data_IF_037593314797
#
_entry.id   IF_037593314797
#
_cell.length_a   1.000
_cell.length_b   1.000
_cell.length_c   1.000
_cell.angle_alpha   90.00
_cell.angle_beta   90.00
_cell.angle_gamma   90.00
#
_symmetry.space_group_name_H-M   'P 1'
#
loop_
_entity.id
_entity.type
_entity.pdbx_description
1 polymer ?
#
# COMPACT_ATOMS: atom_id res chain seq x y z
N UNK A 1 -5.79 5.48 24.79
CA UNK A 1 -5.91 4.14 24.26
C UNK A 1 -6.72 4.19 23.59
N UNK A 2 -6.49 3.37 22.57
CA UNK A 2 -7.48 3.97 20.95
C UNK A 2 -8.56 2.46 21.07
N UNK A 3 -8.18 1.56 21.94
CA UNK A 3 -8.94 -0.03 22.64
C UNK A 3 -9.94 0.79 23.15
N UNK A 4 -10.29 1.63 23.93
CA UNK A 4 -11.00 2.48 24.32
C UNK A 4 -11.49 3.43 24.24
N UNK A 5 -12.83 3.09 23.39
CA UNK A 5 -13.93 4.35 22.91
C UNK A 5 -14.14 5.30 23.74
N UNK A 6 -14.16 5.79 24.83
CA UNK A 6 -14.21 6.66 25.72
C UNK A 6 -13.23 7.79 25.84
N UNK A 7 -12.04 7.14 26.32
CA UNK A 7 -10.94 6.87 26.03
C UNK A 7 -10.83 8.71 25.02
N UNK A 8 -10.85 7.32 23.76
CA UNK A 8 -10.45 8.06 22.42
C UNK A 8 -11.45 9.23 22.44
N UNK A 9 -12.80 8.94 22.70
CA UNK A 9 -13.33 10.47 21.94
C UNK A 9 -13.16 12.02 23.33
N UNK A 10 -12.95 11.35 24.49
CA UNK A 10 -12.17 12.27 25.28
C UNK A 10 -10.97 12.85 24.75
N UNK A 11 -10.25 12.29 23.99
CA UNK A 11 -8.57 12.61 23.61
C UNK A 11 -8.66 13.87 22.81
N UNK A 12 -9.77 13.24 22.08
CA UNK A 12 -10.34 14.05 20.54
C UNK A 12 -11.17 15.67 20.72
N UNK A 13 -11.65 15.80 21.86
CA UNK A 13 -12.56 16.91 22.39
C UNK A 13 -11.62 18.49 22.19
N UNK A 14 -11.93 18.86 20.64
CA UNK A 14 -11.60 20.39 20.70
C UNK A 14 -10.40 20.40 20.05
N UNK A 15 -10.39 19.30 19.12
CA UNK A 15 -9.02 18.86 17.98
C UNK A 15 -9.65 18.80 16.62
N UNK A 16 -8.96 19.91 15.77
CA UNK A 16 -9.75 20.16 14.80
C UNK A 16 -9.39 18.86 13.75
N UNK A 17 -8.08 18.00 14.05
CA UNK A 17 -7.57 17.19 12.78
C UNK A 17 -7.12 16.44 13.81
N UNK A 18 -7.61 14.37 13.30
CA UNK A 18 -6.63 13.91 14.26
C UNK A 18 -5.48 12.73 12.81
N UNK A 19 -4.58 12.63 13.20
CA UNK A 19 -3.69 11.86 12.04
C UNK A 19 -3.70 10.69 12.83
N UNK A 20 -4.13 9.62 12.24
CA UNK A 20 -3.97 8.33 12.53
C UNK A 20 -2.68 7.26 12.14
N UNK A 21 -1.94 7.25 13.12
CA UNK A 21 -0.87 6.88 12.21
C UNK A 21 -0.41 4.82 13.20
N UNK A 22 -1.68 4.62 14.09
CA UNK A 22 -1.64 3.89 15.04
C UNK A 22 -2.20 2.03 13.99
N UNK A 23 -1.22 1.43 14.24
CA UNK A 23 -1.10 0.04 13.22
C UNK A 23 -1.88 -1.52 14.79
N UNK A 24 -2.63 -2.25 13.83
CA UNK A 24 -2.44 -2.72 13.17
C UNK A 24 -4.34 -2.28 12.24
N UNK A 25 -4.33 -1.26 10.82
CA UNK A 25 -5.20 -0.69 10.70
C UNK A 25 -6.40 -1.43 10.33
N UNK A 26 -6.34 -2.97 10.09
CA UNK A 26 -7.64 -3.69 10.10
C UNK A 26 -8.35 -3.68 11.30
N UNK A 27 -7.80 -3.22 12.55
CA UNK A 27 -8.62 -3.48 13.87
C UNK A 27 -8.79 -1.81 14.34
N UNK A 28 -8.52 -0.59 14.16
CA UNK A 28 -8.06 0.55 14.50
C UNK A 28 -8.50 1.84 13.67
N UNK A 29 -8.57 1.25 12.16
CA UNK A 29 -8.49 2.75 11.18
C UNK A 29 -10.31 3.04 11.46
N UNK A 30 -10.99 2.19 11.04
CA UNK A 30 -12.76 2.45 10.97
C UNK A 30 -13.32 2.79 12.52
N UNK A 31 -12.61 2.25 13.67
CA UNK A 31 -13.09 3.07 14.74
C UNK A 31 -12.68 4.46 14.90
N UNK A 32 -11.82 4.61 14.63
CA UNK A 32 -10.83 6.42 14.60
C UNK A 32 -11.73 6.86 14.16
N UNK A 33 -11.98 6.63 12.07
CA UNK A 33 -12.54 8.10 11.93
C UNK A 33 -14.14 7.90 11.88
N UNK A 34 -14.71 6.67 12.70
CA UNK A 34 -16.51 6.88 13.13
C UNK A 34 -16.16 8.10 14.55
N UNK A 35 -15.10 7.82 15.45
CA UNK A 35 -15.16 8.50 16.17
C UNK A 35 -15.31 9.86 15.80
N UNK A 36 -14.09 10.59 15.01
CA UNK A 36 -13.90 11.89 14.25
C UNK A 36 -15.10 12.01 13.58
N UNK A 37 -16.10 11.33 13.00
CA UNK A 37 -17.10 11.96 12.74
C UNK A 37 -17.96 12.36 13.26
N UNK A 38 -18.14 11.54 14.40
CA UNK A 38 -18.88 11.65 15.82
C UNK A 38 -18.85 13.26 16.17
N UNK A 39 -17.30 13.65 16.89
CA UNK A 39 -17.09 14.46 17.07
C UNK A 39 -16.75 16.02 16.12
N UNK A 40 -17.13 15.28 14.76
CA UNK A 40 -16.69 16.58 13.79
C UNK A 40 -15.47 16.76 13.71
N UNK A 41 -14.17 16.26 13.62
CA UNK A 41 -12.69 16.33 13.44
C UNK A 41 -12.52 15.70 12.00
N UNK A 42 -11.52 16.56 11.34
CA UNK A 42 -10.89 16.01 10.02
C UNK A 42 -10.10 14.40 10.42
N UNK A 43 -9.78 14.04 9.27
CA UNK A 43 -9.12 12.68 9.44
C UNK A 43 -7.84 12.33 8.61
N UNK A 44 -7.21 11.73 8.73
CA UNK A 44 -6.11 11.40 8.10
C UNK A 44 -5.18 10.14 8.54
N UNK A 45 -4.97 9.26 7.29
CA UNK A 45 -4.16 8.36 8.18
C UNK A 45 -3.34 7.91 6.95
N UNK A 46 -2.26 6.83 7.37
CA UNK A 46 -1.54 5.95 6.05
C UNK A 46 -2.58 4.54 6.06
N UNK A 47 -3.64 4.00 6.24
CA UNK A 47 -4.07 2.69 5.93
C UNK A 47 -3.20 2.52 4.74
N UNK A 48 -2.80 1.15 4.95
CA UNK A 48 -2.29 0.35 3.71
C UNK A 48 -3.13 -1.08 3.38
N UNK A 49 -4.08 -1.15 4.27
CA UNK A 49 -5.06 -2.52 4.36
C UNK A 49 -6.14 -2.27 3.59
N UNK A 50 -6.53 -3.23 2.21
CA UNK A 50 -7.87 -3.06 1.56
C UNK A 50 -9.02 -3.32 1.84
N UNK A 51 -9.17 -4.19 3.18
CA UNK A 51 -10.61 -4.38 3.96
C UNK A 51 -10.65 -3.28 4.81
N UNK A 52 -9.84 -2.86 5.24
CA UNK A 52 -10.73 -1.34 6.23
C UNK A 52 -10.48 -0.29 5.23
N UNK A 53 -9.93 -0.19 4.36
CA UNK A 53 -10.08 0.96 2.95
C UNK A 53 -11.64 0.66 2.83
N UNK A 54 -11.86 -0.29 2.55
CA UNK A 54 -13.03 -0.37 1.71
C UNK A 54 -14.70 0.09 3.11
N UNK A 55 -14.53 -0.75 4.07
CA UNK A 55 -15.31 -0.04 5.22
C UNK A 55 -15.26 1.51 5.40
N UNK A 56 -13.90 2.16 5.35
CA UNK A 56 -13.92 3.60 5.84
C UNK A 56 -14.96 4.24 4.09
N UNK A 57 -14.48 3.70 2.94
CA UNK A 57 -14.93 4.21 1.78
C UNK A 57 -17.16 4.30 2.49
N UNK A 58 -17.54 3.15 2.65
CA UNK A 58 -19.07 3.20 2.90
C UNK A 58 -19.11 4.67 3.92
N UNK A 59 -18.59 4.84 4.93
CA UNK A 59 -18.50 6.46 5.89
C UNK A 59 -18.10 7.96 4.43
N UNK A 60 -18.46 7.71 3.72
CA UNK A 60 -17.82 8.79 2.83
C UNK A 60 -19.46 9.78 3.39
N UNK A 61 -20.84 9.19 3.12
CA UNK A 61 -21.57 10.30 3.09
C UNK A 61 -22.08 10.76 4.54
N UNK A 62 -21.51 9.85 5.73
CA UNK A 62 -21.33 10.57 7.25
C UNK A 62 -20.59 11.45 7.40
N UNK A 63 -19.63 11.69 6.74
CA UNK A 63 -17.98 12.39 6.70
C UNK A 63 -18.61 13.83 6.26
N UNK A 64 -19.18 13.31 5.14
CA UNK A 64 -19.95 14.82 4.48
C UNK A 64 -21.32 15.29 5.14
N UNK A 65 -22.15 14.63 5.65
CA UNK A 65 -22.81 15.29 6.25
C UNK A 65 -22.17 15.51 8.20
N UNK A 66 -21.28 15.28 8.55
CA UNK A 66 -20.33 15.42 9.25
C UNK A 66 -19.88 16.86 8.98
N UNK A 67 -19.62 17.57 7.82
CA UNK A 67 -18.59 18.33 7.77
C UNK A 67 -17.13 18.11 7.63
N UNK A 68 -16.51 16.80 7.62
CA UNK A 68 -15.48 16.53 8.23
C UNK A 68 -14.60 16.42 6.81
N UNK A 69 -13.10 16.94 6.46
CA UNK A 69 -12.75 15.83 5.53
C UNK A 69 -12.10 14.61 5.97
N UNK A 70 -12.16 13.25 5.14
CA UNK A 70 -11.17 12.53 5.69
C UNK A 70 -10.19 12.17 4.54
N UNK A 71 -9.47 11.87 4.89
CA UNK A 71 -7.99 11.20 3.58
C UNK A 71 -7.38 10.20 4.27
N UNK A 72 -7.94 8.94 3.65
CA UNK A 72 -7.23 7.56 3.85
C UNK A 72 -5.70 6.85 3.02
N UNK A 73 -4.87 6.66 3.32
CA UNK A 73 -3.76 5.92 2.87
C UNK A 73 -3.10 6.90 2.16
N UNK A 74 -2.31 7.93 2.75
CA UNK A 74 -1.87 8.84 2.91
C UNK A 74 -0.09 8.72 2.98
N UNK A 75 -0.06 8.47 2.73
CA UNK A 75 1.34 7.21 2.67
C UNK A 75 2.28 7.34 1.13
N UNK A 76 3.24 6.20 0.88
CA UNK A 76 4.05 5.87 -0.13
C UNK A 76 3.17 5.47 -0.94
N UNK A 77 2.40 3.80 -0.53
CA UNK A 77 1.56 3.25 -0.71
C UNK A 77 0.57 2.49 -0.26
N UNK A 78 -0.61 2.85 0.13
CA UNK A 78 -1.13 3.68 -1.06
C UNK A 78 -0.67 5.56 -0.66
N UNK A 79 -0.61 6.54 -1.45
CA UNK A 79 -0.64 7.85 -1.31
C UNK A 79 0.27 8.13 -2.48
N UNK A 80 1.82 8.15 -2.62
CA UNK A 80 2.63 8.57 -3.66
C UNK A 80 2.00 7.89 -5.04
N UNK A 81 1.56 6.49 -4.41
CA UNK A 81 1.37 5.40 -5.43
C UNK A 81 0.27 6.08 -6.52
N UNK A 82 -0.84 6.56 -5.50
CA UNK A 82 -2.44 7.07 -6.41
C UNK A 82 -1.87 8.29 -6.76
N UNK A 83 -0.59 8.91 -6.43
CA UNK A 83 -0.74 10.28 -7.34
C UNK A 83 0.08 10.00 -8.76
N UNK A 84 1.35 9.33 -8.68
CA UNK A 84 1.87 8.46 -10.02
C UNK A 84 0.51 8.20 -11.02
N UNK A 85 -0.30 7.25 -10.39
CA UNK A 85 -1.62 6.33 -10.82
C UNK A 85 -2.46 7.95 -11.80
N UNK A 86 -2.60 8.80 -11.19
CA UNK A 86 -3.60 9.50 -11.44
C UNK A 86 -2.69 10.61 -12.67
N UNK A 87 -1.33 10.28 -12.77
CA UNK A 87 -0.38 11.19 -13.64
C UNK A 87 -0.61 10.06 -14.27
N UNK A 88 -0.67 8.81 -14.49
CA UNK A 88 -0.40 8.44 -15.53
C UNK A 88 -2.12 7.94 -16.34
N UNK A 89 -3.22 7.75 -15.53
CA UNK A 89 -4.25 8.41 -16.33
C UNK A 89 -4.68 9.45 -16.97
N UNK A 90 -4.34 10.64 -16.33
CA UNK A 90 -4.45 11.86 -17.14
C UNK A 90 -3.59 11.87 -18.66
N UNK A 91 -3.04 10.87 -18.79
CA UNK A 91 -2.15 10.94 -19.90
C UNK A 91 -3.04 10.40 -21.13
N UNK A 92 -3.73 9.23 -20.72
CA UNK A 92 -5.03 8.88 -21.62
C UNK A 92 -6.26 9.60 -21.98
N UNK A 93 -6.59 9.56 -22.86
CA UNK A 93 -8.35 9.53 -23.21
C UNK A 93 -8.81 9.08 -22.58
N UNK A 94 -8.96 7.35 -22.25
CA UNK A 94 -10.09 6.35 -21.69
C UNK A 94 -8.62 5.11 -21.12
N UNK A 95 -8.92 5.00 -19.79
CA UNK A 95 -8.04 4.19 -19.22
C UNK A 95 -9.04 2.85 -19.16
N UNK A 96 -8.24 1.92 -19.27
CA UNK A 96 -8.57 0.21 -19.22
C UNK A 96 -8.00 -0.35 -17.89
N UNK A 97 -6.94 -0.02 -17.72
CA UNK A 97 -5.58 -0.77 -16.29
C UNK A 97 -5.29 0.24 -16.07
N UNK A 98 -4.86 0.07 -14.73
CA UNK A 98 -3.54 0.39 -13.79
C UNK A 98 -3.16 -0.47 -12.45
N UNK A 99 -2.32 -0.32 -13.21
CA UNK A 99 -1.12 -0.99 -12.16
C UNK A 99 -0.01 -0.11 -11.49
N UNK A 100 -0.48 -0.05 -9.67
CA UNK A 100 0.68 0.38 -8.75
C UNK A 100 1.88 -0.34 -8.27
N UNK A 101 2.85 -0.06 -8.82
CA UNK A 101 4.36 -0.74 -8.30
C UNK A 101 4.81 -0.62 -7.06
N UNK A 102 5.55 -1.19 -6.12
CA UNK A 102 6.89 -0.73 -5.69
C UNK A 102 7.75 -1.88 -5.36
N UNK A 103 8.94 -1.48 -5.06
CA UNK A 103 10.34 -2.81 -5.23
C UNK A 103 10.06 -3.42 -3.60
N UNK A 104 10.09 -4.50 -3.29
CA UNK A 104 9.96 -5.39 -2.42
C UNK A 104 10.93 -5.08 -1.28
N UNK A 105 12.22 -4.50 -1.59
CA UNK A 105 13.17 -3.82 -0.60
C UNK A 105 13.81 -2.81 -0.94
N UNK A 106 13.15 -2.01 -0.90
CA UNK A 106 13.19 -0.68 -1.57
C UNK A 106 13.19 0.27 -0.32
N UNK A 107 12.11 0.00 0.67
CA UNK A 107 12.44 0.59 2.13
C UNK A 107 13.25 -0.05 2.75
N UNK A 108 14.23 0.83 3.25
CA UNK A 108 15.03 0.42 4.68
C UNK A 108 14.04 0.62 5.76
N UNK A 109 14.46 -0.92 6.51
CA UNK A 109 13.72 -0.64 8.05
C UNK A 109 13.99 0.37 8.90
N UNK A 110 13.73 1.08 9.74
CA UNK A 110 14.12 2.01 10.43
C UNK A 110 14.98 1.00 11.96
N UNK A 111 16.21 1.41 11.90
CA UNK A 111 17.51 1.18 13.15
C UNK A 111 16.15 1.22 14.00
N UNK A 112 15.69 0.06 15.02
CA UNK A 112 14.62 -0.54 16.10
C UNK A 112 15.69 0.39 17.44
N UNK A 113 15.56 0.94 17.98
CA UNK A 113 16.00 0.96 19.33
C UNK A 113 15.26 -0.58 19.87
N UNK A 114 16.51 -1.34 19.97
CA UNK A 114 16.26 -2.50 21.02
C UNK A 114 15.20 -3.28 21.44
N UNK A 115 14.19 -3.33 21.04
CA UNK A 115 12.91 -3.78 21.72
C UNK A 115 12.57 -5.02 20.48
N UNK A 116 12.19 -6.48 21.29
CA UNK A 116 11.87 -7.64 20.44
C UNK A 116 10.80 -8.15 20.09
N UNK A 117 9.82 -6.90 19.89
CA UNK A 117 8.32 -6.52 19.67
C UNK A 117 8.03 -6.70 18.70
N UNK A 118 7.68 -7.69 17.68
CA UNK A 118 6.93 -7.78 16.18
C UNK A 118 6.39 -6.56 16.03
N UNK A 119 6.67 -5.68 15.24
CA UNK A 119 5.95 -4.21 15.14
C UNK A 119 4.48 -4.43 14.36
N UNK A 120 3.93 -3.31 14.12
CA UNK A 120 2.30 -3.46 13.23
C UNK A 120 2.74 -4.17 12.17
N UNK A 121 4.15 -3.45 10.92
CA UNK A 121 4.07 -3.30 9.50
C UNK A 121 4.62 -4.58 9.17
N UNK A 122 5.49 -5.44 9.88
CA UNK A 122 5.63 -6.96 10.09
C UNK A 122 4.52 -7.87 10.23
N UNK A 123 3.27 -7.80 11.32
CA UNK A 123 2.18 -8.21 11.10
C UNK A 123 1.21 -8.00 10.18
N UNK A 124 1.37 -6.63 9.30
CA UNK A 124 0.75 -6.46 8.26
C UNK A 124 1.26 -6.59 6.50
N UNK A 125 2.76 -7.05 6.73
CA UNK A 125 3.54 -7.73 5.49
C UNK A 125 2.96 -8.89 5.64
N UNK A 126 2.93 -9.94 6.92
CA UNK A 126 2.58 -11.23 6.68
C UNK A 126 0.81 -11.28 6.01
N UNK A 127 0.18 -10.59 6.64
CA UNK A 127 -1.27 -10.85 6.25
C UNK A 127 -1.38 -10.49 5.12
N UNK A 128 -0.91 -9.32 4.49
CA UNK A 128 -0.54 -9.31 3.09
C UNK A 128 -0.08 -9.89 1.94
N UNK A 129 0.41 -11.33 2.57
CA UNK A 129 1.13 -12.49 1.65
C UNK A 129 0.33 -13.69 2.31
N UNK A 130 -0.69 -13.70 3.35
CA UNK A 130 -1.79 -13.98 3.45
C UNK A 130 -2.56 -14.66 3.10
N UNK A 131 -3.23 -15.68 2.91
CA UNK A 131 -4.70 -15.75 2.47
C UNK A 131 -5.14 -15.21 1.29
N UNK A 132 -5.55 -14.93 0.96
CA UNK A 132 -6.09 -13.88 -0.23
C UNK A 132 -6.44 -12.70 -0.28
N UNK A 133 -6.39 -12.04 -1.21
CA UNK A 133 -6.18 -10.46 -1.72
C UNK A 133 -7.17 -9.92 -2.18
N UNK A 134 -8.02 -8.70 -2.62
CA UNK A 134 -8.45 -8.36 -3.47
C UNK A 134 -8.30 -7.77 -4.80
N UNK A 135 -8.45 -7.58 -5.72
CA UNK A 135 -8.03 -7.11 -6.86
C UNK A 135 -9.22 -6.81 -7.61
N UNK A 136 -9.30 -6.18 -8.38
CA UNK A 136 -10.15 -5.43 -9.76
C UNK A 136 -9.78 -5.96 -11.22
N UNK A 137 -10.23 -6.92 -11.60
CA UNK A 137 -9.97 -7.56 -12.61
C UNK A 137 -11.27 -8.33 -13.82
N UNK A 138 -11.06 -7.24 -14.43
CA UNK A 138 -12.35 -7.64 -15.68
C UNK A 138 -13.51 -7.27 -15.41
N UNK A 139 -13.25 -6.02 -14.91
CA UNK A 139 -14.75 -5.38 -14.61
C UNK A 139 -15.11 -5.68 -13.29
N UNK A 140 -15.11 -6.23 -12.10
CA UNK A 140 -15.42 -6.93 -10.83
C UNK A 140 -14.27 -7.10 -10.29
N UNK A 141 -14.70 -6.74 -8.83
CA UNK A 141 -13.55 -7.57 -7.83
C UNK A 141 -13.11 -8.98 -7.93
N UNK A 142 -12.18 -9.01 -7.52
CA UNK A 142 -11.65 -11.05 -7.77
C UNK A 142 -10.98 -11.11 -6.31
N UNK A 143 -11.38 -12.09 -5.13
CA UNK A 143 -10.55 -12.84 -4.45
C UNK A 143 -9.24 -13.56 -4.74
N UNK A 144 -8.38 -13.10 -4.93
CA UNK A 144 -6.79 -14.29 -5.35
C UNK A 144 -5.54 -14.36 -4.16
N UNK A 145 -4.64 -15.36 -4.52
CA UNK A 145 -3.83 -15.17 -3.75
C UNK A 145 -2.71 -14.27 -4.11
N UNK A 146 -2.00 -14.03 -2.80
CA UNK A 146 -1.67 -12.93 -2.89
C UNK A 146 0.26 -13.16 -3.30
N UNK A 147 1.31 -12.86 -4.09
CA UNK A 147 1.82 -13.46 -4.62
C UNK A 147 1.68 -13.88 -5.62
N UNK A 148 0.62 -13.80 -6.26
CA UNK A 148 0.80 -14.18 -7.98
C UNK A 148 1.38 -13.76 -8.54
N UNK A 149 1.98 -14.41 -9.49
CA UNK A 149 2.94 -13.94 -11.00
C UNK A 149 2.09 -12.87 -11.64
N UNK A 150 2.63 -12.28 -12.15
CA UNK A 150 2.00 -11.18 -13.38
C UNK A 150 2.98 -11.00 -14.18
N UNK A 151 2.44 -10.77 -15.65
CA UNK A 151 3.82 -9.86 -16.40
C UNK A 151 3.10 -8.28 -16.65
N UNK A 152 4.29 -7.27 -16.40
CA UNK A 152 3.63 -6.26 -16.99
C UNK A 152 4.99 -5.41 -17.99
N UNK A 153 4.47 -4.66 -19.06
CA UNK A 153 5.23 -4.47 -19.92
C UNK A 153 5.21 -3.05 -19.67
N UNK A 154 6.56 -2.35 -19.44
CA UNK A 154 6.62 -1.42 -18.48
C UNK A 154 7.36 -0.45 -19.86
N UNK A 155 6.56 0.24 -20.46
CA UNK A 155 7.06 1.60 -21.04
C UNK A 155 8.67 2.15 -21.31
N UNK A 156 9.35 1.43 -22.66
CA UNK A 156 10.97 1.84 -22.51
C UNK A 156 11.73 1.26 -21.64
N UNK A 157 11.00 0.42 -20.72
CA UNK A 157 11.85 -0.82 -19.81
C UNK A 157 11.84 -2.07 -20.07
N UNK A 158 10.73 -2.46 -20.90
CA UNK A 158 10.34 -3.87 -21.32
C UNK A 158 9.40 -4.67 -19.99
N UNK A 159 9.41 -6.20 -20.44
CA UNK A 159 8.46 -6.93 -19.53
C UNK A 159 9.26 -7.27 -18.12
N UNK A 160 8.38 -7.59 -17.23
CA UNK A 160 9.05 -7.69 -16.09
C UNK A 160 7.95 -8.47 -15.28
N UNK A 161 8.51 -10.08 -14.55
CA UNK A 161 7.73 -10.45 -13.38
C UNK A 161 7.41 -9.57 -11.96
N UNK A 162 6.26 -9.76 -12.24
CA UNK A 162 5.68 -8.90 -10.83
C UNK A 162 5.10 -9.72 -10.27
N UNK A 163 4.53 -9.61 -8.77
CA UNK A 163 3.72 -10.27 -8.01
C UNK A 163 2.31 -9.24 -7.35
N UNK A 164 1.64 -9.72 -7.64
CA UNK A 164 0.05 -9.00 -6.73
C UNK A 164 0.22 -8.95 -5.19
N UNK A 165 0.55 -7.83 -5.23
CA UNK A 165 -0.17 -7.62 -3.57
C UNK A 165 -1.20 -6.85 -3.01
N UNK A 166 -1.48 -6.95 -2.00
CA UNK A 166 -3.41 -6.52 -1.27
C UNK A 166 -2.73 -5.20 -0.69
N UNK A 167 -3.02 -3.93 -1.68
CA UNK A 167 -2.86 -2.83 -1.26
C UNK A 167 -3.96 -1.81 -1.70
N UNK A 168 -4.96 -0.77 -1.20
CA UNK A 168 -5.77 -0.67 -1.40
C UNK A 168 -6.33 -0.05 -2.99
N UNK A 169 -5.19 0.18 -3.51
CA UNK A 169 -5.05 0.93 -4.77
C UNK A 169 -5.84 0.14 -6.01
N UNK A 170 -5.54 -1.01 -5.61
CA UNK A 170 -6.54 -1.84 -6.43
C UNK A 170 -7.78 -1.87 -6.40
N UNK A 171 -8.49 -1.22 -5.57
CA UNK A 171 -9.82 -1.11 -5.02
C UNK A 171 -10.76 0.61 -4.97
N UNK A 172 -9.55 1.55 -4.76
CA UNK A 172 -9.91 2.90 -4.41
C UNK A 172 -9.71 3.58 -6.08
N UNK A 173 -8.59 2.78 -7.33
CA UNK A 173 -8.99 3.60 -8.50
C UNK A 173 -9.90 2.82 -9.30
N UNK A 174 -10.65 1.53 -9.38
CA UNK A 174 -12.12 1.79 -10.06
C UNK A 174 -13.28 2.19 -9.62
N UNK A 175 -13.27 2.71 -8.22
CA UNK A 175 -14.08 3.39 -7.38
C UNK A 175 -14.58 5.08 -7.81
N UNK A 176 -13.23 5.07 -8.07
CA UNK A 176 -13.23 7.03 -8.49
C UNK A 176 -13.34 6.42 -10.18
N UNK A 177 -12.80 6.14 -10.85
CA UNK A 177 -12.64 5.64 -12.35
C UNK A 177 -13.29 4.41 -12.96
N UNK A 178 -14.83 4.41 -12.93
CA UNK A 178 -15.67 3.10 -13.26
C UNK A 178 -15.28 2.12 -14.58
N UNK A 179 -14.30 2.97 -15.45
CA UNK A 179 -14.09 2.61 -16.63
C UNK A 179 -13.24 1.51 -16.19
N UNK A 180 -12.27 1.65 -15.78
CA UNK A 180 -11.18 0.80 -15.15
C UNK A 180 -11.62 -0.98 -15.50
N UNK A 181 -10.98 -1.09 -16.04
CA UNK A 181 -11.07 -3.09 -16.02
C UNK A 181 -10.55 -3.78 -15.47
N UNK A 182 -9.18 -3.03 -15.23
CA UNK A 182 -8.21 -4.20 -14.55
C UNK A 182 -7.15 -3.19 -13.13
N UNK A 183 -6.98 -3.20 -12.36
CA UNK A 183 -6.70 -2.50 -11.16
C UNK A 183 -5.74 -3.46 -10.13
N UNK A 184 -4.54 -3.22 -9.95
CA UNK A 184 -4.06 -4.48 -8.50
C UNK A 184 -2.35 -3.25 -8.40
N UNK A 185 -2.16 -3.43 -7.20
CA UNK A 185 -1.42 -3.32 -6.29
C UNK A 185 -0.29 -4.71 -6.81
N UNK A 186 0.92 -4.12 -7.43
CA UNK A 186 2.21 -5.06 -7.56
C UNK A 186 3.75 -4.46 -6.85
N UNK A 187 3.96 -5.62 -6.56
CA UNK A 187 5.51 -5.66 -6.06
C UNK A 187 6.48 -6.44 -6.72
N UNK A 188 7.75 -5.68 -7.09
CA UNK A 188 8.79 -6.45 -7.73
C UNK A 188 10.01 -6.83 -7.03
N UNK A 189 11.08 -7.33 -7.35
CA UNK A 189 12.48 -7.80 -6.50
C UNK A 189 12.31 -8.55 -5.61
N UNK A 190 13.51 -8.80 -4.54
CA UNK A 190 13.42 -9.69 -4.05
C UNK A 190 13.28 -10.78 -4.00
N UNK A 191 13.63 -11.66 -4.92
CA UNK A 191 13.57 -13.16 -5.24
C UNK A 191 13.84 -14.10 -4.40
N UNK A 192 15.03 -14.18 -4.29
CA UNK A 192 15.93 -14.73 -3.24
C UNK A 192 14.83 -14.60 -2.10
N UNK A 193 14.92 -13.78 -1.47
CA UNK A 193 13.99 -13.35 0.08
C UNK A 193 12.83 -13.97 -0.64
N UNK A 194 12.41 -14.10 -1.31
CA UNK A 194 10.74 -14.53 -0.99
C UNK A 194 10.90 -16.19 -0.84
N UNK A 195 11.57 -16.84 -2.12
CA UNK A 195 12.10 -18.29 -1.44
C UNK A 195 11.89 -18.65 -0.25
N UNK A 196 12.97 -17.99 0.24
CA UNK A 196 12.69 -18.87 2.00
C UNK A 196 11.46 -17.62 3.07
N UNK A 197 10.82 -16.82 2.50
CA UNK A 197 9.38 -16.38 2.95
C UNK A 197 8.55 -17.95 2.90
N UNK A 198 8.28 -17.96 1.20
CA UNK A 198 7.26 -18.65 1.10
C UNK A 198 6.99 -20.29 2.15
N UNK A 199 7.65 -20.99 2.32
CA UNK A 199 7.29 -22.03 3.58
C UNK A 199 7.16 -21.48 4.76
N UNK A 200 7.30 -20.23 5.35
CA UNK A 200 6.50 -19.58 6.30
C UNK A 200 4.94 -19.41 6.62
N UNK A 201 5.02 -18.36 4.91
CA UNK A 201 3.73 -18.21 4.56
C UNK A 201 2.53 -19.16 4.36
N UNK A 202 3.33 -20.67 3.74
CA UNK A 202 2.24 -21.63 3.86
C UNK A 202 1.97 -22.08 4.81
N UNK A 203 2.87 -22.09 5.94
CA UNK A 203 2.48 -23.19 7.47
C UNK A 203 1.43 -22.15 8.25
N UNK A 204 1.32 -20.66 7.89
CA UNK A 204 0.44 -19.79 8.16
C UNK A 204 -0.73 -20.02 7.66
N UNK A 205 -0.89 -20.26 5.97
CA UNK A 205 -2.12 -20.51 5.29
C UNK A 205 -2.52 -21.46 5.44
N UNK A 206 -2.06 -22.58 6.06
CA UNK A 206 -2.61 -23.81 6.99
C UNK A 206 -2.81 -23.83 8.35
N UNK A 207 -2.65 -22.95 8.89
CA UNK A 207 -2.88 -22.69 10.34
C UNK A 207 -1.74 -23.70 11.05
N UNK A 208 -0.97 -24.10 10.83
CA UNK A 208 0.39 -24.12 11.29
C UNK A 208 1.13 -23.82 12.36
N UNK A 209 1.00 -21.89 11.25
CA UNK A 209 2.00 -21.12 12.39
C UNK A 209 1.31 -19.52 12.43
N UNK A 210 0.89 -19.32 13.64
CA UNK A 210 0.39 -18.01 13.86
C UNK A 210 0.95 -17.03 13.06
N UNK A 211 0.33 -15.62 12.47
CA UNK A 211 0.59 -14.83 11.97
C UNK A 211 1.90 -14.07 12.92
N UNK A 212 1.62 -13.83 14.22
CA UNK A 212 2.79 -13.53 15.04
C UNK A 212 4.17 -14.07 15.11
N UNK A 213 3.81 -15.06 15.16
CA UNK A 213 5.26 -15.45 15.22
C UNK A 213 6.21 -16.17 13.77
N UNK A 214 4.81 -16.00 12.46
CA UNK A 214 5.68 -15.81 11.40
C UNK A 214 6.08 -14.23 11.27
N UNK A 215 5.62 -13.31 11.89
CA UNK A 215 6.14 -12.01 11.74
C UNK A 215 7.54 -11.65 12.61
N UNK A 216 7.32 -12.49 13.45
CA UNK A 216 9.31 -12.91 14.50
C UNK A 216 9.67 -13.52 13.85
N UNK A 217 9.36 -14.60 12.79
CA UNK A 217 10.67 -15.29 12.21
C UNK A 217 10.98 -14.33 10.90
N UNK A 218 10.12 -13.76 10.08
CA UNK A 218 10.69 -12.51 9.19
C UNK A 218 11.15 -11.26 9.46
N UNK A 219 10.97 -10.98 10.86
CA UNK A 219 12.02 -9.98 11.48
C UNK A 219 13.37 -10.60 11.58
N UNK A 220 13.60 -11.94 12.28
CA UNK A 220 14.99 -12.55 12.49
C UNK A 220 15.51 -12.95 11.26
N UNK A 221 14.67 -13.46 10.01
CA UNK A 221 15.52 -13.48 8.90
C UNK A 221 15.98 -11.57 8.05
N UNK A 222 15.28 -11.08 8.75
CA UNK A 222 15.55 -9.67 7.93
C UNK A 222 16.76 -8.94 8.87
N UNK A 223 16.75 -9.19 10.20
CA UNK A 223 18.18 -8.93 10.91
C UNK A 223 19.42 -9.78 10.86
N UNK A 224 19.62 -10.21 9.91
CA UNK A 224 20.56 -11.05 9.30
C UNK A 224 21.34 -10.44 8.18
N UNK A 225 22.86 -10.18 8.33
CA UNK A 225 23.48 -9.58 7.08
C UNK A 225 23.37 -10.12 5.72
N UNK A 226 21.87 -9.69 4.92
CA UNK A 226 22.08 -9.97 3.77
C UNK A 226 23.52 -9.75 2.76
N UNK A 227 24.16 -10.89 2.21
CA UNK A 227 25.10 -10.89 1.18
C UNK A 227 24.25 -9.92 -0.06
N UNK A 228 25.06 -8.23 0.16
CA UNK A 228 24.48 -7.65 -1.23
C UNK A 228 24.94 -8.29 -2.56
N UNK A 229 23.49 -8.76 -2.97
CA UNK A 229 23.56 -9.62 -4.36
C UNK A 229 22.94 -7.79 -5.17
N UNK A 230 24.69 -7.55 -5.23
CA UNK A 230 24.79 -6.45 -6.07
C UNK A 230 25.31 -5.68 -7.54
N UNK A 231 24.09 -7.30 -8.11
CA UNK A 231 23.75 -6.46 -9.81
C UNK A 231 22.81 -5.79 -9.65
N UNK A 232 23.15 -4.64 -9.80
CA UNK A 232 21.60 -3.62 -10.30
C UNK A 232 21.76 -4.18 -11.81
N UNK A 233 20.65 -4.58 -12.25
CA UNK A 233 20.39 -4.81 -13.18
C UNK A 233 20.58 -3.68 -14.14
N UNK A 234 20.93 -3.19 -15.48
CA UNK A 234 20.80 -2.08 -16.15
C UNK A 234 19.69 -1.52 -16.43
N UNK A 235 18.46 -2.78 -16.46
CA UNK A 235 17.25 -2.24 -16.64
C UNK A 235 16.36 -3.18 -15.50
N UNK A 236 15.53 -2.21 -14.87
CA UNK A 236 14.96 -2.49 -13.58
C UNK A 236 13.37 -1.59 -13.80
N UNK A 237 12.50 -2.34 -12.69
CA UNK A 237 11.55 -1.24 -12.31
C UNK A 237 12.13 -0.10 -11.67
N UNK A 238 11.08 1.15 -12.02
CA UNK A 238 11.59 1.70 -10.75
C UNK A 238 10.81 1.61 -9.55
N UNK A 239 12.01 2.25 -8.22
CA UNK A 239 11.40 1.63 -7.15
C UNK A 239 10.11 1.97 -6.40
N UNK A 240 9.32 2.61 -7.19
CA UNK A 240 7.88 3.30 -6.94
C UNK A 240 7.22 3.56 -8.22
N UNK A 241 6.37 3.72 -8.62
CA UNK A 241 6.09 3.57 -10.54
C UNK A 241 3.98 3.41 -10.14
N UNK A 242 3.69 3.76 -11.19
CA UNK A 242 2.41 3.41 -12.09
C UNK A 242 2.54 3.10 -13.03
N UNK A 243 1.88 2.43 -13.55
CA UNK A 243 0.93 2.36 -14.79
C UNK A 243 -0.04 1.96 -15.74
N UNK A 244 -0.56 2.73 -16.35
CA UNK A 244 -2.10 2.68 -17.03
C UNK A 244 -1.80 2.48 -18.67
N UNK A 245 -2.79 1.97 -18.62
CA UNK A 245 -2.52 1.01 -20.27
C UNK A 245 -4.37 1.33 -20.88
N UNK A 246 -4.88 1.62 -22.11
CA UNK A 246 -5.52 2.71 -22.78
C UNK A 246 -5.67 3.13 -23.95
N UNK A 247 -6.30 4.21 -24.08
CA UNK A 247 -6.30 4.29 -25.75
C UNK A 247 -6.10 6.53 -25.33
N UNK A 248 -5.55 6.61 -26.17
CA UNK A 248 -4.58 8.04 -26.71
C UNK A 248 -4.53 8.52 -28.05
N UNK A 249 -5.39 9.33 -28.24
CA UNK A 249 -5.61 9.68 -29.93
C UNK A 249 -6.44 8.45 -30.89
N UNK A 250 -6.89 7.77 -30.31
CA UNK A 250 -7.94 6.94 -30.87
C UNK A 250 -6.52 5.51 -31.14
N UNK A 251 -5.54 5.81 -30.71
CA UNK A 251 -4.45 4.36 -30.43
C UNK A 251 -4.47 3.54 -29.39
N UNK A 252 -3.95 2.38 -29.11
CA UNK A 252 -3.99 1.76 -27.61
C UNK A 252 -2.37 1.97 -27.66
N UNK A 253 -1.98 2.28 -26.11
CA UNK A 253 -0.90 2.62 -25.54
C UNK A 253 -0.70 2.29 -23.73
N UNK A 254 0.13 2.49 -23.43
CA UNK A 254 0.68 2.39 -22.06
C UNK A 254 1.18 3.89 -21.85
N UNK A 255 1.05 4.26 -20.14
CA UNK A 255 1.84 5.30 -19.77
C UNK A 255 2.28 4.93 -18.62
N UNK A 256 3.87 4.65 -18.36
CA UNK A 256 4.51 4.83 -17.09
C UNK A 256 4.92 5.84 -16.35
N UNK A 257 4.61 6.15 -15.26
CA UNK A 257 4.84 7.12 -14.10
C UNK A 257 5.80 6.49 -12.87
N UNK A 258 6.86 7.46 -12.79
CA UNK A 258 7.63 6.89 -11.70
C UNK A 258 8.59 8.20 -11.56
N UNK A 259 9.30 8.43 -10.05
CA UNK A 259 10.17 9.81 -10.01
C UNK A 259 11.15 9.48 -10.94
N UNK A 260 12.00 10.87 -11.17
CA UNK A 260 12.53 10.88 -11.66
C UNK A 260 14.05 9.96 -11.13
N UNK A 261 14.71 9.75 -12.21
CA UNK A 261 16.17 8.84 -11.55
C UNK A 261 16.83 9.47 -10.37
N UNK A 262 16.98 10.67 -10.64
CA UNK A 262 17.83 11.40 -9.24
C UNK A 262 17.30 11.18 -8.05
N UNK A 263 15.74 11.72 -8.19
CA UNK A 263 15.05 11.08 -6.87
C UNK A 263 14.91 9.79 -6.45
N UNK A 264 15.02 8.71 -7.38
CA UNK A 264 14.59 7.46 -6.86
C UNK A 264 16.06 7.06 -5.90
N UNK A 265 17.15 7.83 -6.35
CA UNK A 265 18.53 7.37 -4.92
C UNK A 265 18.01 7.67 -3.68
N UNK A 266 17.36 9.59 -3.72
CA UNK A 266 16.44 10.05 -2.41
C UNK A 266 16.06 8.82 -1.52
N UNK A 267 14.62 8.06 -2.15
CA UNK A 267 13.96 7.69 -1.90
C UNK A 267 14.26 6.35 -1.46
N UNK A 268 15.09 5.83 -1.72
CA UNK A 268 15.76 4.64 -1.46
C UNK A 268 16.71 4.87 -0.10
N UNK A 269 17.26 5.66 0.35
CA UNK A 269 17.70 6.44 0.95
C UNK A 269 16.80 6.28 1.88
N UNK A 270 15.79 6.73 2.69
CA UNK A 270 14.62 7.18 3.02
C UNK A 270 14.38 6.08 3.68
N UNK A 271 14.33 6.11 5.15
CA UNK A 271 13.70 5.05 5.77
C UNK A 271 12.13 4.51 5.47
N UNK A 272 11.22 3.49 5.65
CA UNK A 272 10.13 3.54 5.65
C UNK A 272 9.03 4.59 6.13
N UNK A 273 9.59 4.81 7.64
CA UNK A 273 8.71 6.24 8.37
C UNK A 273 8.92 7.21 7.57
N UNK A 274 10.14 7.34 6.84
CA UNK A 274 10.16 9.11 6.33
C UNK A 274 9.30 8.86 5.06
N UNK A 275 9.59 7.78 4.26
CA UNK A 275 8.88 7.09 2.71
C UNK A 275 7.20 7.20 3.24
N UNK A 276 7.21 7.17 4.44
CA UNK A 276 5.47 7.30 4.49
C UNK A 276 4.89 8.65 5.17
N UNK A 277 5.75 8.79 6.19
CA UNK A 277 5.31 9.98 7.17
C UNK A 277 5.55 11.34 6.63
N UNK A 278 6.11 11.83 5.27
CA UNK A 278 6.88 12.69 4.52
C UNK A 278 5.34 13.20 3.69
N UNK A 279 4.38 12.31 2.82
CA UNK A 279 3.39 12.60 2.33
C UNK A 279 2.74 12.80 2.63
N UNK A 280 2.18 11.84 4.33
CA UNK A 280 1.54 12.10 5.37
C UNK A 280 1.26 13.79 5.72
N UNK A 281 2.54 14.07 6.19
CA UNK A 281 2.58 15.44 6.65
C UNK A 281 2.33 16.80 5.70
N UNK A 282 2.84 16.24 4.37
CA UNK A 282 2.26 17.31 3.04
C UNK A 282 1.01 17.83 3.23
N UNK A 283 0.59 16.13 3.27
CA UNK A 283 -0.89 16.40 3.17
C UNK A 283 -2.34 16.71 3.61
N UNK A 284 -1.67 16.97 5.02
CA UNK A 284 -2.12 17.32 6.46
C UNK A 284 -2.46 19.11 6.80
N UNK A 285 -1.36 19.72 5.94
CA UNK A 285 -1.28 21.47 5.60
C UNK A 285 -2.50 21.32 4.56
#
# INVERSE_FOLDING_TARGET
>A
DVTDPVALRNAMKGIDVVVNTSGPFFKFAVPILEACIEIKCHYFDICDDWEPTEEMLKLDQKAVEAGITAVIGLGASPGITNFLGLFAINELDTVESLYTGWHMGGAKPEAESSQTRVNAAMMHGVQQMTGSVKVFSKGQEEMVSPLRGLKLDYPGRGVFDVRIFGHPEAITFPHHYPAIKDSMNVCHGGESGLFVIRPILTLVNWGLLTMSRAAAWLHWLESRPRTEDSVREEISLPPIYALAEGVKNGRRGSVGVCFAAESENILADLGMGMATGIPLAIGVR
#
